data_IF_964295655509
#
_entry.id   IF_964295655509
#
_cell.length_a   1.000
_cell.length_b   1.000
_cell.length_c   1.000
_cell.angle_alpha   90.00
_cell.angle_beta   90.00
_cell.angle_gamma   90.00
#
_symmetry.space_group_name_H-M   'P 1'
#
loop_
_entity.id
_entity.type
_entity.pdbx_description
1 polymer ?
#
# COMPACT_ATOMS: atom_id res chain seq x y z
N UNK A 1 26.28 -3.41 -11.73
CA UNK A 1 25.72 -2.99 -10.59
C UNK A 1 24.04 -2.57 -10.50
N UNK A 2 24.21 -1.52 -10.85
CA UNK A 2 23.10 -0.50 -11.26
C UNK A 2 21.77 -1.49 -11.66
N UNK A 3 22.29 -2.26 -12.71
CA UNK A 3 21.01 -3.35 -13.02
C UNK A 3 20.51 -3.79 -12.32
N UNK A 4 21.39 -4.62 -11.46
CA UNK A 4 21.04 -5.93 -10.10
C UNK A 4 19.92 -5.15 -9.57
N UNK A 5 20.48 -3.91 -8.62
CA UNK A 5 19.57 -2.80 -7.79
C UNK A 5 18.47 -2.69 -8.26
N UNK A 6 18.32 -2.13 -9.58
CA UNK A 6 17.36 -2.06 -10.34
C UNK A 6 16.12 -3.48 -10.12
N UNK A 7 16.71 -4.44 -10.66
CA UNK A 7 15.72 -5.54 -10.74
C UNK A 7 15.34 -6.09 -9.69
N UNK A 8 16.01 -5.87 -8.38
CA UNK A 8 15.90 -6.38 -7.03
C UNK A 8 14.89 -5.71 -6.62
N UNK A 9 14.88 -3.88 -6.49
CA UNK A 9 14.07 -2.65 -6.65
C UNK A 9 12.32 -2.91 -7.11
N UNK A 10 12.25 -3.67 -8.53
CA UNK A 10 11.37 -4.32 -9.25
C UNK A 10 10.16 -5.43 -9.12
N UNK A 11 11.48 -6.59 -8.22
CA UNK A 11 10.90 -7.37 -7.70
C UNK A 11 10.14 -7.31 -6.10
N UNK A 12 10.99 -6.20 -5.40
CA UNK A 12 10.32 -6.20 -4.14
C UNK A 12 9.02 -5.14 -4.51
N UNK A 13 9.26 -4.69 -5.39
CA UNK A 13 7.69 -3.41 -5.48
C UNK A 13 6.91 -4.22 -6.43
N UNK A 14 6.89 -5.09 -6.85
CA UNK A 14 6.32 -6.39 -7.41
C UNK A 14 5.50 -7.50 -6.05
N UNK A 15 6.20 -7.54 -5.40
CA UNK A 15 5.93 -7.96 -3.99
C UNK A 15 5.00 -7.86 -3.20
N UNK A 16 5.70 -6.28 -3.12
CA UNK A 16 4.39 -5.18 -2.11
C UNK A 16 2.76 -5.08 -3.12
N UNK A 17 3.12 -4.67 -4.60
CA UNK A 17 1.62 -5.06 -4.97
C UNK A 17 1.10 -5.69 -4.78
N UNK A 18 1.26 -7.29 -5.00
CA UNK A 18 0.98 -8.50 -5.47
C UNK A 18 0.17 -8.93 -3.28
N UNK A 19 0.85 -8.65 -2.67
CA UNK A 19 0.61 -8.44 -1.54
C UNK A 19 -0.38 -7.54 -1.11
N UNK A 20 -0.38 -6.19 -1.34
CA UNK A 20 -1.88 -5.22 -1.46
C UNK A 20 -3.01 -6.02 -2.36
N UNK A 21 -2.75 -6.70 -3.26
CA UNK A 21 -4.05 -6.98 -4.51
C UNK A 21 -4.45 -8.35 -3.04
N UNK A 22 -3.66 -9.50 -2.64
CA UNK A 22 -3.90 -10.72 -1.87
C UNK A 22 -4.56 -9.79 -0.74
N UNK A 23 -3.91 -8.72 0.14
CA UNK A 23 -4.83 -8.08 0.86
C UNK A 23 -6.04 -8.07 1.39
N UNK A 24 -6.70 -7.30 -0.02
CA UNK A 24 -7.80 -6.63 -0.25
C UNK A 24 -8.61 -7.62 -0.85
N UNK A 25 -8.42 -8.84 -1.66
CA UNK A 25 -9.30 -9.81 -1.88
C UNK A 25 -9.64 -10.63 -0.55
N UNK A 26 -8.66 -10.79 0.22
CA UNK A 26 -9.00 -11.59 1.67
C UNK A 26 -10.43 -10.93 1.99
N UNK A 27 -10.43 -9.42 2.12
CA UNK A 27 -11.78 -8.96 2.40
C UNK A 27 -12.66 -9.32 1.93
N UNK A 28 -13.02 -10.03 0.49
CA UNK A 28 -13.96 -10.56 -0.48
C UNK A 28 -13.98 -12.25 0.15
N UNK A 29 -12.81 -13.10 -0.01
CA UNK A 29 -13.05 -13.84 0.17
C UNK A 29 -12.97 -15.05 1.90
N UNK A 30 -12.69 -14.29 2.45
CA UNK A 30 -12.65 -14.19 3.64
C UNK A 30 -12.30 -13.44 4.68
N UNK A 31 -13.44 -12.99 4.89
CA UNK A 31 -13.00 -11.59 5.66
C UNK A 31 -13.13 -11.66 7.41
N UNK A 32 -13.04 -12.85 7.70
CA UNK A 32 -13.17 -12.97 9.05
C UNK A 32 -11.32 -12.97 9.65
N UNK A 33 -10.60 -14.15 8.63
CA UNK A 33 -9.47 -14.23 8.73
C UNK A 33 -8.71 -12.71 8.40
N UNK A 34 -9.19 -11.92 7.51
CA UNK A 34 -8.55 -10.66 7.05
C UNK A 34 -9.02 -9.50 8.55
N UNK A 35 -10.17 -9.69 8.96
CA UNK A 35 -10.68 -8.83 9.92
C UNK A 35 -9.57 -9.12 11.94
N UNK A 36 -9.46 -10.70 11.77
CA UNK A 36 -8.18 -11.22 12.69
C UNK A 36 -6.85 -10.60 12.62
N UNK A 37 -6.69 -10.55 11.18
CA UNK A 37 -4.79 -10.14 10.88
C UNK A 37 -4.51 -9.06 11.42
N UNK A 38 -5.57 -7.98 11.06
CA UNK A 38 -5.91 -6.39 11.89
C UNK A 38 -5.95 -6.22 13.36
N UNK A 39 -6.30 -7.34 13.86
CA UNK A 39 -6.72 -7.13 15.47
C UNK A 39 -8.02 -6.42 15.34
N UNK A 40 -9.01 -6.88 14.41
CA UNK A 40 -10.06 -6.40 14.43
C UNK A 40 -11.58 -7.61 14.41
N UNK A 41 -12.39 -7.22 15.27
CA UNK A 41 -13.67 -8.07 15.35
C UNK A 41 -14.29 -7.52 13.73
N UNK A 42 -14.66 -8.55 13.52
CA UNK A 42 -15.29 -9.00 11.91
C UNK A 42 -17.27 -8.19 13.14
N UNK A 43 -17.75 -7.14 11.91
CA UNK A 43 -18.92 -6.80 12.56
C UNK A 43 -19.89 -7.21 11.29
N UNK A 44 -21.30 -6.71 11.78
CA UNK A 44 -22.35 -7.57 10.95
C UNK A 44 -23.29 -6.22 10.31
N UNK A 45 -23.82 -6.53 9.39
CA UNK A 45 -24.63 -5.67 8.75
C UNK A 45 -23.70 -4.07 7.90
N UNK A 46 -24.02 -3.54 8.20
CA UNK A 46 -23.53 -1.86 7.61
C UNK A 46 -22.15 -1.67 8.07
N UNK A 47 -21.86 -2.14 9.34
CA UNK A 47 -20.01 -2.39 9.69
C UNK A 47 -19.22 -3.64 8.72
N UNK A 48 -20.25 -4.45 8.72
CA UNK A 48 -19.30 -5.33 7.75
C UNK A 48 -19.10 -5.01 6.40
N UNK A 49 -20.35 -4.30 5.77
CA UNK A 49 -20.07 -3.36 4.16
C UNK A 49 -19.25 -2.50 4.48
N UNK A 50 -18.87 -1.73 5.34
CA UNK A 50 -17.71 -0.84 5.74
C UNK A 50 -16.44 -1.28 5.80
N UNK A 51 -16.39 -2.32 6.57
CA UNK A 51 -14.97 -3.24 6.90
C UNK A 51 -14.64 -4.09 5.33
N UNK A 52 -15.50 -4.37 4.83
CA UNK A 52 -15.12 -5.17 3.25
C UNK A 52 -14.97 -3.97 2.49
N UNK A 53 -15.92 -3.25 2.32
CA UNK A 53 -15.44 -2.07 1.08
C UNK A 53 -14.74 -0.94 1.14
N UNK A 54 -14.20 -0.99 2.40
CA UNK A 54 -13.54 0.97 2.23
C UNK A 54 -11.84 -0.03 2.78
N UNK A 55 -12.10 -0.94 3.46
CA UNK A 55 -10.89 -1.25 3.50
C UNK A 55 -10.10 -2.94 2.65
N UNK A 56 -11.12 -3.50 2.23
CA UNK A 56 -10.71 -4.15 1.14
C UNK A 56 -10.32 -3.23 -0.28
N UNK A 57 -10.94 -2.11 -0.56
CA UNK A 57 -10.83 -1.68 -1.73
C UNK A 57 -9.74 -0.70 -1.18
N UNK A 58 -9.57 -0.14 -0.62
CA UNK A 58 -8.02 0.68 -0.14
C UNK A 58 -6.39 -0.11 -0.66
N UNK A 59 -6.53 -1.60 0.21
CA UNK A 59 -5.34 -2.32 -0.10
C UNK A 59 -5.23 -2.77 -1.53
N UNK A 60 -6.57 -3.31 -2.47
CA UNK A 60 -7.17 -3.09 -3.97
C UNK A 60 -5.94 -1.86 -4.63
N UNK A 61 -6.56 -0.74 -4.49
CA UNK A 61 -6.42 0.27 -4.98
C UNK A 61 -5.04 1.05 -4.90
N UNK A 62 -4.22 0.41 -3.35
CA UNK A 62 -2.50 0.66 -3.32
C UNK A 62 -1.76 -0.30 -4.29
N UNK A 63 -2.38 -1.90 -4.06
CA UNK A 63 -1.94 -2.86 -4.96
C UNK A 63 -2.05 -2.34 -6.63
N UNK A 64 -3.25 -2.38 -6.72
CA UNK A 64 -3.31 -1.42 -8.56
C UNK A 64 -2.29 -0.30 -9.13
N UNK A 65 -2.02 0.51 -7.94
CA UNK A 65 -1.43 1.72 -8.19
C UNK A 65 0.01 1.91 -8.37
N UNK A 66 0.46 0.68 -7.33
CA UNK A 66 1.83 0.02 -7.31
C UNK A 66 1.94 -1.15 -9.10
N UNK A 67 1.19 -1.68 -9.24
CA UNK A 67 0.93 -2.52 -10.49
C UNK A 67 1.48 -1.23 -11.54
N UNK A 68 0.70 -0.30 -11.77
CA UNK A 68 0.05 0.18 -12.93
C UNK A 68 1.70 1.15 -12.47
N UNK A 69 2.55 1.70 -11.71
CA UNK A 69 3.84 2.49 -11.31
C UNK A 69 4.65 1.33 -12.57
N UNK A 70 4.77 -0.08 -11.72
CA UNK A 70 5.50 -1.07 -12.71
C UNK A 70 5.55 -1.11 -13.88
N UNK A 71 4.06 -1.75 -14.26
CA UNK A 71 3.82 -1.46 -15.72
C UNK A 71 4.09 -0.19 -16.94
N UNK A 72 3.46 0.80 -16.36
CA UNK A 72 3.70 2.08 -17.13
C UNK A 72 4.77 2.78 -17.01
N UNK A 73 5.56 2.62 -15.81
CA UNK A 73 6.74 3.28 -15.70
C UNK A 73 6.29 4.80 -15.23
N UNK A 74 5.19 5.16 -15.34
CA UNK A 74 4.75 6.44 -14.95
C UNK A 74 5.10 6.70 -13.07
N UNK A 75 5.64 7.85 -12.83
CA UNK A 75 5.75 8.27 -11.50
C UNK A 75 4.92 8.70 -10.99
N UNK A 76 3.38 8.91 -11.12
CA UNK A 76 2.33 9.41 -10.75
C UNK A 76 1.65 8.40 -9.86
N UNK A 77 1.95 7.29 -10.32
CA UNK A 77 1.22 5.79 -9.56
C UNK A 77 1.91 5.62 -8.23
N UNK A 78 3.34 5.54 -8.25
CA UNK A 78 4.09 5.06 -7.39
C UNK A 78 4.02 6.44 -6.11
N UNK A 79 3.74 7.72 -6.74
CA UNK A 79 3.71 8.64 -5.32
C UNK A 79 1.55 8.31 -5.14
N UNK A 80 0.96 7.84 -6.10
CA UNK A 80 -0.30 7.96 -5.62
C UNK A 80 -0.38 6.74 -4.87
N UNK A 81 0.35 5.71 -4.17
CA UNK A 81 0.35 4.32 -3.82
C UNK A 81 0.91 4.65 -2.47
N UNK A 82 2.66 5.90 -2.42
CA UNK A 82 3.32 6.56 -1.46
C UNK A 82 2.35 7.06 -0.58
N UNK A 83 1.36 8.12 -1.18
CA UNK A 83 0.72 8.89 -0.22
C UNK A 83 -0.46 7.91 0.66
N UNK A 84 -0.90 6.95 -0.08
CA UNK A 84 -2.25 6.23 0.49
C UNK A 84 -1.45 5.28 1.65
N UNK A 85 -0.29 4.92 1.46
CA UNK A 85 0.41 4.09 2.88
C UNK A 85 0.89 5.03 4.07
N UNK A 86 1.51 6.31 3.31
CA UNK A 86 1.73 7.33 4.55
C UNK A 86 0.76 7.75 5.21
N UNK A 87 -0.39 8.04 4.42
CA UNK A 87 -1.52 8.29 5.18
C UNK A 87 -2.18 7.28 6.29
N UNK A 88 -1.89 6.36 6.22
CA UNK A 88 -2.28 5.01 6.72
C UNK A 88 -1.96 5.26 7.83
N UNK A 89 -0.47 5.34 8.00
CA UNK A 89 0.49 5.40 9.21
C UNK A 89 0.34 6.90 9.97
N UNK A 90 -0.13 7.88 9.24
CA UNK A 90 -0.29 9.11 9.79
C UNK A 90 -1.49 8.74 10.57
N UNK A 91 -2.84 8.55 10.03
CA UNK A 91 -3.90 8.35 10.96
C UNK A 91 -3.92 6.64 12.34
N UNK A 92 -3.42 6.14 11.66
CA UNK A 92 -2.97 5.34 13.05
C UNK A 92 -1.98 5.42 14.15
N UNK A 93 -0.86 6.98 13.63
CA UNK A 93 -0.39 7.52 14.89
C UNK A 93 -1.58 8.95 15.42
N UNK A 94 -2.13 9.65 14.85
CA UNK A 94 -3.46 10.02 15.14
C UNK A 94 -4.12 9.26 16.08
N UNK A 95 -4.47 8.12 15.86
CA UNK A 95 -5.69 7.68 16.73
C UNK A 95 -4.84 6.96 18.38
N UNK A 96 -3.90 6.87 18.10
CA UNK A 96 -2.98 6.82 19.19
C UNK A 96 -3.17 7.93 20.01
N UNK A 97 -2.49 9.53 19.28
CA UNK A 97 -2.40 10.29 20.21
C UNK A 97 -3.67 10.87 20.92
N UNK A 98 -4.99 10.70 19.52
CA UNK A 98 -5.95 11.34 20.33
C UNK A 98 -7.48 10.57 20.40
N UNK A 99 -7.34 9.41 20.38
CA UNK A 99 -8.20 8.70 20.55
C UNK A 99 -8.21 6.81 21.56
N UNK A 100 -7.04 7.28 22.27
CA UNK A 100 -6.55 6.14 22.87
C UNK A 100 -6.35 4.81 22.72
N UNK A 101 -6.09 4.90 21.02
CA UNK A 101 -6.16 3.53 20.27
C UNK A 101 -4.49 2.79 20.43
N UNK A 102 -4.07 2.03 20.55
CA UNK A 102 -2.93 1.10 20.35
C UNK A 102 -2.04 2.04 19.44
N UNK A 103 -0.67 2.50 20.12
CA UNK A 103 -0.03 2.50 19.38
C UNK A 103 0.81 1.11 17.87
N UNK A 104 0.04 0.94 16.63
CA UNK A 104 0.39 -0.23 16.07
C UNK A 104 1.34 -0.08 15.44
N UNK A 105 2.53 -0.47 16.00
CA UNK A 105 4.06 -0.41 15.44
C UNK A 105 4.46 -1.55 14.37
N UNK A 106 3.81 -2.73 14.55
CA UNK A 106 3.48 -3.50 13.59
C UNK A 106 3.00 -3.34 12.40
N UNK A 107 2.28 -2.58 12.38
CA UNK A 107 1.31 -1.60 10.79
C UNK A 107 2.47 -0.38 10.58
N UNK A 108 2.78 0.15 11.28
CA UNK A 108 3.50 1.69 11.20
C UNK A 108 4.46 1.45 10.59
N UNK A 109 5.33 0.62 11.23
CA UNK A 109 6.51 0.52 10.41
C UNK A 109 7.01 -0.23 9.16
N UNK A 110 5.82 -0.78 8.80
CA UNK A 110 5.62 -1.45 7.74
C UNK A 110 5.60 -0.33 6.47
N UNK A 111 4.70 0.43 6.88
CA UNK A 111 3.58 1.32 6.37
C UNK A 111 4.98 2.11 5.76
N UNK A 112 5.54 2.60 6.49
CA UNK A 112 6.98 3.87 6.34
C UNK A 112 7.99 2.93 5.38
N UNK A 113 8.19 1.85 5.51
CA UNK A 113 9.17 1.45 5.14
C UNK A 113 8.57 1.31 3.33
N UNK A 114 7.40 1.12 3.22
CA UNK A 114 6.85 0.22 1.98
C UNK A 114 6.95 1.80 1.17
N UNK A 115 6.37 2.73 1.89
CA UNK A 115 6.16 3.74 1.41
C UNK A 115 6.93 4.71 0.47
N UNK A 116 8.08 4.64 1.46
CA UNK A 116 9.80 4.97 1.30
C UNK A 116 10.00 4.52 0.12
N UNK A 117 10.22 3.33 -0.12
CA UNK A 117 10.58 1.96 -1.07
C UNK A 117 9.58 2.84 -2.51
N UNK A 118 8.21 3.16 -2.65
CA UNK A 118 7.38 3.69 -3.19
C UNK A 118 8.22 4.92 -3.96
N UNK A 119 8.44 5.57 -3.26
CA UNK A 119 8.80 6.65 -3.10
C UNK A 119 10.50 6.60 -4.14
N UNK A 120 11.63 5.52 -3.28
CA UNK A 120 12.68 5.07 -4.31
C UNK A 120 12.08 4.46 -5.88
N UNK A 121 11.29 4.17 -6.03
CA UNK A 121 10.98 3.08 -7.29
C UNK A 121 10.18 4.24 -7.63
N UNK A 122 9.43 5.44 -7.72
CA UNK A 122 9.37 6.56 -8.58
C UNK A 122 10.63 7.22 -8.90
N UNK A 123 12.02 6.96 -8.67
CA UNK A 123 12.64 7.47 -9.00
C UNK A 123 13.59 6.83 -9.70
N UNK A 124 13.50 5.25 -9.58
CA UNK A 124 14.48 4.62 -9.80
C UNK A 124 13.88 3.74 -11.15
N UNK A 125 12.26 3.36 -11.17
CA UNK A 125 11.91 2.46 -12.13
C UNK A 125 11.27 3.29 -13.30
N UNK A 126 10.99 4.90 -13.10
CA UNK A 126 10.23 5.17 -13.66
C UNK A 126 11.35 5.95 -15.26
N UNK A 127 10.83 5.86 -16.73
CA UNK A 127 11.23 6.45 -17.39
C UNK A 127 11.78 8.11 -17.27
N UNK A 128 13.07 8.28 -17.84
CA UNK A 128 13.49 9.66 -17.41
C UNK A 128 12.86 10.25 -18.28
N UNK A 129 11.68 11.28 -17.86
CA UNK A 129 11.06 12.66 -18.48
C UNK A 129 11.96 13.76 -19.13
N UNK A 130 13.28 13.51 -18.98
CA UNK A 130 14.42 14.49 -19.39
C UNK A 130 14.46 14.54 -20.57
N UNK A 131 13.79 13.23 -21.87
CA UNK A 131 14.14 13.34 -23.44
C UNK A 131 13.19 13.35 -23.91
N UNK A 132 12.19 14.32 -23.68
CA UNK A 132 11.28 15.03 -24.63
C UNK A 132 11.53 16.21 -25.87
N UNK A 133 12.23 15.97 -26.70
CA UNK A 133 12.71 17.33 -27.28
C UNK A 133 11.63 17.79 -27.96
N UNK A 134 11.46 19.68 -27.77
CA UNK A 134 10.51 20.01 -28.04
C UNK A 134 10.74 20.58 -29.60
#
# INVERSE_FOLDING_TARGET
>A
MKNLLRKVLWALVGLIALNFLVTGLRWVVAPSDAAEAFGMSLFNGIGLSSQIGDIGAFFIVMGLFTLFGLVTQKREWFFAAAILVFAAAMFRTLAWLFHGASLAMQFIVPEIVIGTLLLVASKKLTADQSQDPQ
#
